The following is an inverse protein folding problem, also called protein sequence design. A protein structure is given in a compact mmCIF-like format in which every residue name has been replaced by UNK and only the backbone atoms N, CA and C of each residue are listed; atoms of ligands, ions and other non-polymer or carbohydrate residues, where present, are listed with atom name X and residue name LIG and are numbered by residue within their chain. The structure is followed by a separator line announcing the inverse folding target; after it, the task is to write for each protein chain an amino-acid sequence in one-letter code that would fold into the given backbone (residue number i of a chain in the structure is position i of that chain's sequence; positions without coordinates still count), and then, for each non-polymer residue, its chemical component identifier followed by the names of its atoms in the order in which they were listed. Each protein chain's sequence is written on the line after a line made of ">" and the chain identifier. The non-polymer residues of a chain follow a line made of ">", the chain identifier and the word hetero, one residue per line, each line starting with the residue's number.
data_IF_561727770198
#
_entry.id   IF_561727770198
#
_cell.length_a   1.000
_cell.length_b   1.000
_cell.length_c   1.000
_cell.angle_alpha   90.00
_cell.angle_beta   90.00
_cell.angle_gamma   90.00
#
_symmetry.space_group_name_H-M   'P 1'
#
loop_
_entity.id
_entity.type
_entity.pdbx_description
1 polymer ?
#
# COMPACT_ATOMS: atom_id res chain seq x y z
N UNK A 1 10.75 3.54 7.48
CA UNK A 1 11.16 2.75 6.86
C UNK A 1 10.16 2.26 5.71
N UNK A 2 10.77 1.29 4.71
CA UNK A 2 9.61 1.33 3.12
C UNK A 2 8.20 1.47 3.57
N UNK A 3 7.66 0.55 4.29
CA UNK A 3 6.38 0.24 4.20
C UNK A 3 5.77 1.57 4.84
N UNK A 4 6.33 2.49 5.67
CA UNK A 4 5.75 3.90 6.29
C UNK A 4 5.67 4.66 5.28
N UNK A 5 6.57 4.66 4.14
CA UNK A 5 6.88 5.43 3.33
C UNK A 5 5.43 5.83 2.21
N UNK A 6 5.27 3.98 1.98
CA UNK A 6 4.14 4.11 1.56
C UNK A 6 2.86 4.36 1.90
N UNK A 7 2.66 3.95 3.29
CA UNK A 7 1.86 4.30 3.87
C UNK A 7 1.47 6.35 3.96
N UNK A 8 2.60 6.68 4.00
CA UNK A 8 2.58 8.22 4.33
C UNK A 8 2.49 8.63 2.49
N UNK A 9 2.95 8.38 1.47
CA UNK A 9 2.93 8.61 0.18
C UNK A 9 1.07 8.71 -0.20
N UNK A 10 0.41 7.44 -0.05
CA UNK A 10 -0.89 6.93 -0.11
C UNK A 10 -2.33 7.96 0.93
N UNK A 11 -1.48 7.96 1.98
CA UNK A 11 -2.33 8.96 2.58
C UNK A 11 -2.61 10.51 2.01
N UNK A 12 -0.94 10.80 1.82
CA UNK A 12 -0.41 12.20 1.41
C UNK A 12 -1.62 12.30 0.01
N UNK A 13 -1.91 11.93 -0.67
CA UNK A 13 -2.57 11.35 -1.94
C UNK A 13 -4.07 11.49 -2.07
N UNK A 14 -4.32 11.24 -0.45
CA UNK A 14 -5.89 11.02 0.16
C UNK A 14 -6.41 9.25 -0.55
N UNK A 15 -5.50 8.64 -0.83
CA UNK A 15 -6.09 6.94 -1.53
C UNK A 15 -6.42 6.14 0.12
N UNK A 16 -6.96 5.31 0.03
CA UNK A 16 -7.60 4.23 0.63
C UNK A 16 -6.53 3.17 -0.14
N UNK A 17 -6.30 1.95 0.94
CA UNK A 17 -5.42 1.01 -0.17
C UNK A 17 -6.27 0.23 -0.94
N UNK A 18 -7.54 0.47 -1.06
CA UNK A 18 -7.99 -0.10 -2.73
C UNK A 18 -7.77 0.91 -3.59
N UNK A 19 -7.49 2.02 -3.90
CA UNK A 19 -7.85 3.09 -5.02
C UNK A 19 -6.40 2.79 -5.26
N UNK A 20 -5.02 2.92 -4.65
CA UNK A 20 -3.94 2.25 -4.65
C UNK A 20 -4.06 1.28 -5.48
N UNK A 21 -4.22 0.31 -4.69
CA UNK A 21 -4.33 -1.26 -5.05
C UNK A 21 -4.59 -1.26 -7.16
N UNK A 22 -5.90 -0.31 -7.07
CA UNK A 22 -6.32 -0.97 -7.92
C UNK A 22 -5.51 0.06 -9.18
N UNK A 23 -4.83 1.39 -8.75
CA UNK A 23 -3.86 2.01 -9.87
C UNK A 23 -2.88 1.47 -10.31
N UNK A 24 -2.44 0.78 -9.11
CA UNK A 24 -1.00 -0.20 -9.17
C UNK A 24 -1.00 -1.94 -10.09
N UNK A 25 -2.39 -2.04 -10.44
CA UNK A 25 -2.74 -2.95 -10.63
C UNK A 25 -2.52 -4.55 -9.65
N UNK A 26 -2.87 -3.98 -8.11
CA UNK A 26 -2.59 -4.94 -7.38
C UNK A 26 -3.42 -5.46 -6.35
N UNK A 27 -3.80 -6.40 -5.78
CA UNK A 27 -5.10 -6.65 -4.73
C UNK A 27 -4.32 -5.65 -3.75
N UNK A 28 -5.76 -5.29 -2.98
CA UNK A 28 -5.60 -4.62 -1.76
C UNK A 28 -4.79 -5.59 -0.70
N UNK A 29 -4.92 -6.66 -0.80
CA UNK A 29 -3.88 -7.29 0.21
C UNK A 29 -2.62 -7.12 0.17
N UNK A 30 -2.03 -6.76 -1.79
CA UNK A 30 -0.56 -6.33 -1.48
C UNK A 30 -0.11 -5.17 -1.21
N UNK A 31 -1.26 -4.57 -1.19
CA UNK A 31 -0.50 -2.86 -0.52
C UNK A 31 -0.61 -3.32 1.16
N UNK A 32 -1.72 -3.62 1.68
CA UNK A 32 -1.66 -4.36 3.09
C UNK A 32 -0.77 -4.59 3.52
N UNK A 33 -0.14 -5.41 3.06
CA UNK A 33 1.39 -6.22 3.13
C UNK A 33 2.32 -5.33 3.10
N UNK A 34 2.83 -5.00 2.09
CA UNK A 34 3.60 -3.55 1.92
C UNK A 34 3.37 -2.55 3.07
N UNK A 35 2.36 -2.37 3.52
CA UNK A 35 2.03 -1.16 4.51
C UNK A 35 2.37 -1.68 5.95
N UNK A 36 2.35 -2.80 6.27
CA UNK A 36 2.34 -3.91 7.01
C UNK A 36 4.61 -4.65 7.63
N UNK A 37 4.64 -4.61 6.48
CA UNK A 37 6.52 -5.21 6.51
C UNK A 37 5.84 -6.39 6.40
N UNK A 38 5.35 -6.97 6.11
CA UNK A 38 5.33 -8.26 6.09
C UNK A 38 5.41 -9.46 4.98
N UNK A 39 6.25 -10.38 4.80
CA UNK A 39 6.85 -11.33 3.91
C UNK A 39 5.35 -11.70 3.19
N UNK A 40 5.93 -11.12 1.80
CA UNK A 40 4.85 -11.42 0.60
C UNK A 40 5.21 -12.71 0.37
N UNK A 41 5.46 -14.48 0.82
CA UNK A 41 5.41 -15.20 0.13
C UNK A 41 5.28 -15.86 -1.40
#
# INVERSE_FOLDING_TARGET
>A
MLNENIRNLRKAKGLSQEELAIKLNVVRQTVSKWEKDIPTF
#
